data_IF_641509055593
#
_entry.id   IF_641509055593
#
_cell.length_a   1.000
_cell.length_b   1.000
_cell.length_c   1.000
_cell.angle_alpha   90.00
_cell.angle_beta   90.00
_cell.angle_gamma   90.00
#
_symmetry.space_group_name_H-M   'P 1'
#
loop_
_entity.id
_entity.type
_entity.pdbx_description
1 polymer ?
#
# COMPACT_ATOMS: atom_id res chain seq x y z
N UNK A 1 -50.88 21.35 -83.99
CA UNK A 1 -49.64 20.07 -83.74
C UNK A 1 -49.06 20.13 -82.97
N UNK A 2 -48.67 21.55 -81.98
CA UNK A 2 -47.51 21.39 -81.44
C UNK A 2 -47.19 22.14 -79.81
N UNK A 3 -48.53 22.47 -79.25
CA UNK A 3 -48.32 23.35 -77.94
C UNK A 3 -48.63 22.78 -76.93
N UNK A 4 -49.60 21.47 -76.95
CA UNK A 4 -49.83 20.29 -75.85
C UNK A 4 -48.98 19.49 -75.37
N UNK A 5 -47.86 19.23 -76.51
CA UNK A 5 -46.93 18.14 -76.03
C UNK A 5 -45.78 18.80 -74.88
N UNK A 6 -45.29 20.02 -75.57
CA UNK A 6 -44.37 21.15 -74.91
C UNK A 6 -44.34 21.24 -73.75
N UNK A 7 -45.81 21.72 -73.12
CA UNK A 7 -46.33 22.32 -71.58
C UNK A 7 -46.60 20.52 -70.89
N UNK A 8 -46.38 19.40 -71.24
CA UNK A 8 -46.49 18.32 -70.24
C UNK A 8 -44.90 17.51 -70.19
N UNK A 9 -44.19 17.91 -70.87
CA UNK A 9 -42.53 17.55 -70.84
C UNK A 9 -41.64 18.52 -69.46
N UNK A 10 -42.37 20.02 -70.29
CA UNK A 10 -41.99 21.02 -68.57
C UNK A 10 -42.45 21.05 -67.45
N UNK A 11 -43.51 20.44 -67.30
CA UNK A 11 -44.24 20.27 -65.92
C UNK A 11 -43.74 18.84 -64.98
N UNK A 12 -43.41 17.85 -66.26
CA UNK A 12 -43.13 16.76 -65.78
C UNK A 12 -41.61 16.87 -65.31
N UNK A 13 -40.34 17.53 -66.05
CA UNK A 13 -38.98 17.76 -65.79
C UNK A 13 -39.47 18.52 -64.48
N UNK A 14 -40.19 19.38 -64.22
CA UNK A 14 -40.39 20.55 -63.05
C UNK A 14 -40.56 19.15 -61.86
N UNK A 15 -41.81 18.33 -62.02
CA UNK A 15 -42.09 17.19 -60.71
C UNK A 15 -40.89 16.26 -60.59
N UNK A 16 -40.07 15.73 -61.47
CA UNK A 16 -39.10 15.15 -61.41
C UNK A 16 -37.41 15.92 -60.71
N UNK A 17 -37.24 17.39 -61.11
CA UNK A 17 -36.38 18.07 -60.09
C UNK A 17 -37.29 17.94 -58.81
N UNK A 18 -38.00 18.52 -58.51
CA UNK A 18 -39.30 18.56 -56.57
C UNK A 18 -38.83 17.27 -56.24
N UNK A 19 -39.14 16.50 -57.14
CA UNK A 19 -39.01 14.67 -56.22
C UNK A 19 -37.49 14.45 -56.14
N UNK A 20 -36.34 14.87 -56.85
CA UNK A 20 -35.05 14.85 -56.52
C UNK A 20 -34.46 15.75 -55.44
N UNK A 21 -35.04 16.68 -55.19
CA UNK A 21 -34.41 17.80 -54.42
C UNK A 21 -35.51 17.66 -52.86
N UNK A 22 -36.09 16.71 -52.79
CA UNK A 22 -37.59 15.94 -51.67
C UNK A 22 -36.02 14.77 -51.25
N UNK A 23 -35.88 14.14 -52.55
CA UNK A 23 -35.19 13.01 -51.81
C UNK A 23 -33.26 13.12 -51.32
N UNK A 24 -33.40 14.54 -51.90
CA UNK A 24 -31.70 14.81 -51.09
C UNK A 24 -32.22 15.41 -49.74
N UNK A 25 -33.02 16.41 -49.75
CA UNK A 25 -33.71 16.67 -48.24
C UNK A 25 -33.86 15.66 -47.07
N UNK A 26 -34.41 14.79 -47.50
CA UNK A 26 -35.38 13.61 -46.86
C UNK A 26 -33.56 12.87 -46.44
N UNK A 27 -32.89 12.55 -47.07
CA UNK A 27 -31.33 11.87 -46.48
C UNK A 27 -30.85 12.81 -45.90
N UNK A 28 -30.88 14.29 -45.89
CA UNK A 28 -30.42 15.19 -44.98
C UNK A 28 -30.73 14.83 -43.49
N UNK A 29 -31.85 15.37 -43.91
CA UNK A 29 -32.86 14.65 -42.56
C UNK A 29 -33.08 13.31 -41.59
N UNK A 30 -32.49 12.41 -42.50
CA UNK A 30 -32.03 11.04 -41.87
C UNK A 30 -30.55 11.19 -41.62
N UNK A 31 -29.22 12.00 -42.11
CA UNK A 31 -28.03 12.31 -41.36
C UNK A 31 -28.18 13.09 -40.17
N UNK A 32 -28.45 14.27 -40.17
CA UNK A 32 -29.13 15.07 -38.92
C UNK A 32 -29.73 14.41 -38.01
N UNK A 33 -30.79 13.78 -38.11
CA UNK A 33 -31.24 12.55 -36.92
C UNK A 33 -29.92 11.55 -36.74
N UNK A 34 -29.30 11.00 -37.27
CA UNK A 34 -28.11 10.63 -36.89
C UNK A 34 -27.42 11.05 -36.14
N UNK A 35 -27.00 12.09 -36.33
CA UNK A 35 -25.74 13.03 -35.72
C UNK A 35 -26.32 13.41 -34.51
N UNK A 36 -27.64 13.59 -34.30
CA UNK A 36 -28.37 13.95 -33.14
C UNK A 36 -28.38 12.99 -32.41
N UNK A 37 -28.43 11.98 -32.76
CA UNK A 37 -28.43 10.72 -31.80
C UNK A 37 -27.19 10.51 -31.26
N UNK A 38 -25.93 10.14 -32.24
CA UNK A 38 -24.64 10.24 -31.87
C UNK A 38 -24.30 11.02 -30.89
N UNK A 39 -24.38 12.51 -31.13
CA UNK A 39 -24.10 13.80 -30.14
C UNK A 39 -25.09 13.52 -28.80
N UNK A 40 -26.38 13.37 -28.39
CA UNK A 40 -27.10 12.59 -27.52
C UNK A 40 -26.07 11.41 -26.77
N UNK A 41 -25.80 10.88 -27.45
CA UNK A 41 -24.81 9.25 -26.79
C UNK A 41 -23.41 9.77 -26.44
N UNK A 42 -22.87 10.66 -27.17
CA UNK A 42 -21.68 11.48 -26.80
C UNK A 42 -22.08 12.16 -25.38
N UNK A 43 -22.64 13.24 -25.27
CA UNK A 43 -23.62 13.72 -24.06
C UNK A 43 -23.77 12.84 -22.94
N UNK A 44 -24.13 11.73 -22.86
CA UNK A 44 -24.03 11.02 -21.81
C UNK A 44 -22.84 10.56 -21.24
N UNK A 45 -21.96 9.72 -22.36
CA UNK A 45 -20.71 9.40 -22.01
C UNK A 45 -19.92 10.45 -21.22
N UNK A 46 -20.09 12.04 -21.89
CA UNK A 46 -19.34 12.85 -20.61
C UNK A 46 -19.65 13.25 -19.69
N UNK A 47 -21.42 13.03 -19.47
CA UNK A 47 -21.83 13.33 -18.15
C UNK A 47 -20.98 12.14 -17.26
N UNK A 48 -20.81 10.68 -17.85
CA UNK A 48 -20.39 9.74 -16.71
C UNK A 48 -19.69 9.57 -16.64
N UNK A 49 -18.79 9.94 -17.67
CA UNK A 49 -17.38 10.75 -17.40
C UNK A 49 -16.91 11.92 -16.46
N UNK A 50 -17.64 13.05 -16.55
CA UNK A 50 -17.86 13.92 -15.84
C UNK A 50 -17.64 13.77 -14.04
N UNK A 51 -18.95 12.74 -14.06
CA UNK A 51 -19.13 12.21 -12.67
C UNK A 51 -18.17 11.44 -12.00
N UNK A 52 -17.61 10.15 -12.63
CA UNK A 52 -17.11 9.61 -12.52
C UNK A 52 -15.40 10.17 -11.97
N UNK A 53 -14.79 11.56 -12.94
CA UNK A 53 -13.93 12.20 -12.48
C UNK A 53 -14.00 12.66 -10.80
N UNK A 54 -15.16 13.52 -11.14
CA UNK A 54 -15.80 14.45 -9.49
C UNK A 54 -15.63 13.43 -8.50
N UNK A 55 -15.95 12.32 -8.59
CA UNK A 55 -15.95 11.88 -7.08
C UNK A 55 -14.58 10.86 -6.95
N UNK A 56 -13.79 10.69 -8.23
CA UNK A 56 -12.77 10.34 -7.82
C UNK A 56 -11.40 11.32 -6.87
N UNK A 57 -11.95 12.57 -7.44
CA UNK A 57 -11.37 14.19 -7.11
C UNK A 57 -12.06 14.14 -5.57
N UNK A 58 -13.24 14.17 -5.45
CA UNK A 58 -13.67 14.18 -3.91
C UNK A 58 -13.22 13.17 -2.94
N UNK A 59 -12.99 11.59 -3.10
CA UNK A 59 -12.50 10.82 -2.69
C UNK A 59 -11.02 11.12 -2.03
N UNK A 60 -10.12 11.47 -3.18
CA UNK A 60 -8.87 12.06 -2.81
C UNK A 60 -8.86 13.27 -1.96
N UNK A 61 -9.74 14.21 -1.97
CA UNK A 61 -10.03 15.07 -1.17
C UNK A 61 -10.17 14.94 0.20
N UNK A 62 -10.90 14.03 0.23
CA UNK A 62 -11.28 13.29 1.61
C UNK A 62 -10.50 12.01 2.34
N UNK A 63 -9.63 11.58 1.18
CA UNK A 63 -8.30 10.64 1.30
C UNK A 63 -7.56 11.78 2.84
N UNK A 64 -6.98 13.04 1.83
CA UNK A 64 -5.95 13.91 2.51
C UNK A 64 -6.33 14.62 3.59
N UNK A 65 -7.91 14.97 4.16
CA UNK A 65 -8.46 15.64 5.28
C UNK A 65 -8.06 14.54 6.04
N UNK A 66 -8.48 13.16 6.07
CA UNK A 66 -8.32 11.94 6.96
C UNK A 66 -6.97 11.85 7.29
N UNK A 67 -6.05 11.86 6.21
CA UNK A 67 -4.54 11.93 6.58
C UNK A 67 -4.06 13.33 7.65
N UNK A 68 -4.54 14.11 7.34
CA UNK A 68 -4.46 15.82 8.42
C UNK A 68 -4.83 15.32 9.67
N UNK A 69 -6.56 14.73 9.30
CA UNK A 69 -7.10 14.64 10.89
C UNK A 69 -6.34 13.42 11.65
N UNK A 70 -5.98 12.61 11.01
CA UNK A 70 -4.86 11.26 11.89
C UNK A 70 -3.56 11.98 12.31
N UNK A 71 -2.84 12.85 11.31
CA UNK A 71 -1.53 13.20 11.99
C UNK A 71 -1.73 14.47 12.92
N UNK A 72 -2.98 15.16 13.05
CA UNK A 72 -3.56 16.01 14.15
C UNK A 72 -3.43 15.19 15.55
N UNK A 73 -4.33 13.80 15.11
CA UNK A 73 -4.43 12.78 16.49
C UNK A 73 -3.41 12.60 16.51
N UNK A 74 -2.66 11.87 16.11
CA UNK A 74 -1.41 11.60 16.14
C UNK A 74 -0.62 12.63 17.07
N UNK A 75 -0.60 13.80 16.81
CA UNK A 75 0.22 15.05 17.53
C UNK A 75 -0.47 15.11 18.87
N UNK A 76 -1.72 15.32 19.04
CA UNK A 76 -2.69 15.57 19.98
C UNK A 76 -2.51 14.21 21.48
N UNK A 77 -2.33 12.99 20.73
CA UNK A 77 -2.02 11.94 21.53
C UNK A 77 -0.27 11.59 21.86
N UNK A 78 0.43 11.89 21.11
CA UNK A 78 1.90 11.94 21.70
C UNK A 78 2.40 12.14 23.04
N UNK A 79 2.76 11.10 23.86
CA UNK A 79 2.83 11.21 25.15
C UNK A 79 4.34 11.09 25.66
N UNK A 80 4.68 12.15 25.97
CA UNK A 80 6.25 12.73 26.26
C UNK A 80 6.42 12.14 27.62
N UNK A 81 7.97 11.49 27.59
CA UNK A 81 8.47 11.07 28.92
C UNK A 81 10.02 11.47 28.92
N UNK A 82 10.36 12.22 30.26
CA UNK A 82 11.96 12.50 30.16
C UNK A 82 12.41 11.00 30.47
N UNK A 83 13.78 11.34 29.55
CA UNK A 83 14.69 9.89 29.40
C UNK A 83 15.71 10.02 30.74
N UNK A 84 15.30 8.61 31.64
CA UNK A 84 16.68 8.23 32.57
C UNK A 84 17.85 8.68 32.09
N UNK A 85 18.62 9.31 33.56
CA UNK A 85 19.43 9.51 33.04
C UNK A 85 20.00 11.22 32.27
N UNK A 86 19.55 11.68 31.27
CA UNK A 86 19.55 12.66 30.47
C UNK A 86 18.20 13.30 30.92
N UNK A 87 17.70 14.21 32.07
CA UNK A 87 17.22 14.79 32.29
C UNK A 87 16.67 16.29 31.38
N UNK A 88 17.59 16.64 30.58
CA UNK A 88 17.62 17.69 29.68
C UNK A 88 17.06 17.26 28.57
N UNK A 89 16.53 16.15 28.14
CA UNK A 89 15.72 15.69 27.11
C UNK A 89 14.63 14.56 27.41
N UNK A 90 13.56 14.79 26.30
CA UNK A 90 12.58 14.15 26.42
C UNK A 90 12.44 13.05 25.00
N UNK A 91 11.54 12.05 25.83
CA UNK A 91 11.46 11.24 24.32
C UNK A 91 9.94 10.69 24.09
N UNK A 92 9.24 10.59 22.96
CA UNK A 92 7.80 10.57 22.56
C UNK A 92 7.78 9.01 22.46
N UNK A 93 6.28 8.96 22.47
CA UNK A 93 5.33 7.40 21.58
C UNK A 93 5.51 7.26 20.42
N UNK A 94 5.55 8.58 19.99
CA UNK A 94 5.67 8.64 18.09
C UNK A 94 7.56 8.20 17.64
N UNK A 95 8.38 7.93 19.17
CA UNK A 95 9.87 7.58 18.83
C UNK A 95 10.79 8.95 18.20
N UNK A 96 10.64 10.21 18.98
CA UNK A 96 10.83 11.63 18.49
C UNK A 96 11.70 11.46 19.75
N UNK A 97 12.28 12.45 20.08
CA UNK A 97 13.13 13.09 20.89
C UNK A 97 13.46 14.52 20.88
N UNK A 98 13.31 14.98 21.67
CA UNK A 98 13.64 16.78 21.92
C UNK A 98 14.27 17.26 23.21
N UNK A 99 15.13 18.28 23.11
CA UNK A 99 15.75 18.85 23.98
C UNK A 99 14.40 19.78 24.92
N UNK A 100 14.64 19.78 26.27
CA UNK A 100 13.42 20.34 26.90
C UNK A 100 13.85 21.56 26.81
N UNK A 101 14.55 22.41 27.19
CA UNK A 101 14.76 23.48 27.35
C UNK A 101 14.17 24.71 26.37
N UNK A 102 14.72 23.64 24.73
CA UNK A 102 14.88 24.44 23.57
C UNK A 102 13.40 24.19 22.63
N UNK A 103 12.76 22.91 23.03
CA UNK A 103 11.65 22.28 22.56
C UNK A 103 12.35 21.73 21.39
N UNK A 104 13.57 22.16 20.98
CA UNK A 104 14.52 21.62 19.29
C UNK A 104 14.26 19.73 19.55
N UNK A 105 13.67 19.34 18.26
CA UNK A 105 13.50 17.81 17.88
C UNK A 105 15.35 17.51 17.68
N UNK A 106 15.67 16.66 18.27
CA UNK A 106 17.14 15.87 17.94
C UNK A 106 17.34 15.16 16.05
N UNK A 107 18.56 15.40 15.41
CA UNK A 107 18.65 14.85 14.44
C UNK A 107 18.79 13.11 14.73
N UNK A 108 18.08 12.62 14.16
CA UNK A 108 18.49 11.09 13.76
C UNK A 108 18.95 10.82 12.78
N UNK A 109 20.28 9.84 13.09
CA UNK A 109 20.81 8.99 12.25
C UNK A 109 20.53 7.65 11.74
N UNK A 110 21.18 6.81 10.95
CA UNK A 110 20.41 5.53 10.56
C UNK A 110 22.05 4.59 10.71
N UNK A 111 21.83 3.45 11.43
CA UNK A 111 23.31 2.67 11.37
C UNK A 111 23.45 1.99 10.13
N UNK A 112 24.55 1.28 10.08
CA UNK A 112 24.69 0.23 8.89
C UNK A 112 23.96 -0.85 8.88
N UNK A 113 23.28 -1.06 9.56
CA UNK A 113 21.77 -2.39 9.67
C UNK A 113 20.16 -2.13 9.77
N UNK A 114 20.48 -0.53 9.16
CA UNK A 114 19.22 0.30 9.48
C UNK A 114 18.32 0.73 10.25
N UNK A 115 19.02 0.45 11.44
CA UNK A 115 18.39 1.23 12.36
C UNK A 115 18.51 2.34 12.95
N UNK A 116 17.49 3.55 13.66
CA UNK A 116 17.52 4.68 14.03
C UNK A 116 18.51 4.76 15.42
N UNK A 117 19.28 5.85 15.56
CA UNK A 117 20.16 6.15 16.03
C UNK A 117 20.18 7.58 16.74
N UNK A 118 20.01 7.43 17.86
CA UNK A 118 19.97 9.07 18.86
C UNK A 118 20.98 9.42 19.25
N UNK A 119 21.92 10.61 19.30
CA UNK A 119 23.19 10.96 20.51
C UNK A 119 22.79 11.79 21.21
N UNK A 120 22.84 11.36 22.62
CA UNK A 120 22.36 12.33 24.01
C UNK A 120 23.61 12.48 24.19
N UNK A 121 23.54 14.36 25.23
CA UNK A 121 25.05 14.69 25.86
C UNK A 121 24.63 14.68 26.81
N UNK A 122 25.67 14.05 27.92
CA UNK A 122 25.45 14.54 29.14
C UNK A 122 26.58 14.97 30.08
N UNK A 123 27.01 16.18 30.32
CA UNK A 123 28.42 16.74 30.82
C UNK A 123 29.26 16.81 29.99
N UNK A 124 29.11 17.56 28.30
CA UNK A 124 29.62 17.40 27.66
C UNK A 124 30.33 16.28 26.83
N UNK A 125 29.69 14.89 27.43
CA UNK A 125 30.21 13.49 26.61
C UNK A 125 28.81 13.09 25.63
N UNK A 126 28.94 12.77 24.64
CA UNK A 126 27.52 12.23 23.95
C UNK A 126 27.80 10.69 24.12
N UNK A 127 26.60 9.90 24.13
CA UNK A 127 26.10 8.54 23.99
C UNK A 127 25.58 8.20 23.49
N UNK A 128 25.52 7.24 21.88
CA UNK A 128 24.58 6.81 21.55
C UNK A 128 23.45 5.97 21.37
N UNK A 129 22.59 6.02 21.38
CA UNK A 129 21.22 4.65 21.90
C UNK A 129 20.58 4.59 20.42
N UNK A 130 20.26 3.36 20.63
CA UNK A 130 19.10 2.62 19.08
C UNK A 130 17.74 3.61 19.75
N UNK A 131 17.03 3.71 18.73
CA UNK A 131 15.81 4.68 18.87
C UNK A 131 14.86 3.52 19.78
N UNK A 132 14.37 2.73 18.86
CA UNK A 132 13.19 1.36 19.50
C UNK A 132 13.59 0.66 20.54
N UNK A 133 14.89 0.80 21.43
CA UNK A 133 15.08 0.43 22.49
C UNK A 133 14.78 1.44 23.61
N UNK A 134 15.06 2.91 23.12
CA UNK A 134 15.13 3.55 24.02
C UNK A 134 13.36 3.85 23.84
N UNK A 135 12.65 3.67 22.62
CA UNK A 135 11.73 4.30 22.84
C UNK A 135 10.60 3.16 24.25
N UNK A 136 11.00 1.87 23.76
CA UNK A 136 10.79 0.59 24.54
C UNK A 136 10.76 0.74 25.90
N UNK A 137 11.85 0.82 26.31
CA UNK A 137 12.32 0.87 27.82
C UNK A 137 11.73 2.46 28.38
N UNK A 138 11.13 3.03 27.60
CA UNK A 138 10.38 3.94 28.14
C UNK A 138 8.69 3.81 28.42
N UNK A 139 8.57 3.41 27.18
CA UNK A 139 6.75 2.87 27.08
C UNK A 139 5.89 1.89 27.24
N UNK A 140 7.31 0.72 26.95
CA UNK A 140 6.70 -0.86 27.22
C UNK A 140 7.01 -1.07 28.39
N UNK A 141 6.28 -2.17 28.83
CA UNK A 141 6.55 -2.61 30.38
C UNK A 141 7.00 -4.03 30.08
N UNK A 142 8.43 -4.24 30.80
CA UNK A 142 8.65 -5.45 30.69
C UNK A 142 9.28 -6.47 31.59
N UNK A 143 8.43 -7.08 32.50
CA UNK A 143 8.64 -7.90 33.30
C UNK A 143 9.35 -9.23 33.83
N UNK A 144 9.36 -9.20 31.87
CA UNK A 144 9.80 -10.58 31.62
C UNK A 144 11.64 -10.00 31.78
N UNK A 145 12.33 -8.54 31.68
CA UNK A 145 13.55 -8.26 31.56
C UNK A 145 13.88 -9.33 30.25
N UNK A 146 13.22 -9.14 28.98
CA UNK A 146 13.51 -9.65 27.52
C UNK A 146 14.49 -8.38 26.91
N UNK A 147 15.78 -8.84 26.37
CA UNK A 147 16.79 -8.13 25.97
C UNK A 147 16.49 -7.60 24.60
N UNK A 148 15.28 -7.79 23.74
CA UNK A 148 15.08 -7.68 22.30
C UNK A 148 14.02 -6.90 22.52
N UNK A 149 14.62 -6.02 20.96
CA UNK A 149 13.37 -5.17 20.68
C UNK A 149 12.69 -5.40 19.28
N UNK A 150 11.60 -5.86 18.96
CA UNK A 150 11.46 -6.13 17.51
C UNK A 150 10.42 -5.26 17.12
N UNK A 151 10.17 -4.52 15.83
CA UNK A 151 9.41 -4.47 15.21
C UNK A 151 8.10 -4.79 14.44
N UNK A 152 7.12 -5.32 14.86
CA UNK A 152 6.26 -5.76 14.69
C UNK A 152 6.26 -6.12 12.93
N UNK A 153 6.01 -4.50 12.52
CA UNK A 153 6.16 -4.77 10.69
C UNK A 153 6.96 -4.76 9.95
N UNK A 154 8.37 -5.19 10.80
CA UNK A 154 9.51 -5.07 10.34
C UNK A 154 10.63 -3.81 9.19
N UNK A 155 9.31 -2.76 9.68
CA UNK A 155 10.29 -1.76 9.52
C UNK A 155 10.80 -1.61 10.71
N UNK A 156 12.33 -0.59 10.42
CA UNK A 156 13.27 -0.54 11.81
C UNK A 156 13.21 0.84 11.65
N UNK A 157 12.19 1.90 11.03
CA UNK A 157 12.69 3.02 11.00
C UNK A 157 11.60 3.75 11.73
N UNK A 158 10.31 2.85 11.54
CA UNK A 158 9.04 2.71 12.45
C UNK A 158 9.27 2.41 13.81
N UNK A 159 8.94 3.33 14.66
CA UNK A 159 9.63 3.48 16.00
C UNK A 159 8.54 3.97 17.23
N UNK A 160 7.51 4.34 16.32
CA UNK A 160 6.49 4.42 17.12
C UNK A 160 6.20 2.74 17.95
N UNK A 161 5.55 3.61 19.31
CA UNK A 161 5.35 2.08 20.49
C UNK A 161 4.65 1.18 19.77
N UNK A 162 3.35 1.72 19.11
CA UNK A 162 2.72 0.59 18.68
C UNK A 162 3.19 -0.73 17.75
N UNK A 163 4.31 -0.09 16.76
CA UNK A 163 5.09 -0.81 16.21
C UNK A 163 6.37 -1.76 17.23
N UNK A 164 6.51 -1.50 18.00
CA UNK A 164 7.50 -1.97 18.73
C UNK A 164 7.05 -3.37 20.09
N UNK A 165 8.10 -4.03 20.47
CA UNK A 165 7.44 -5.55 21.20
C UNK A 165 8.66 -6.03 21.82
N UNK A 166 8.76 -6.13 23.21
CA UNK A 166 9.73 -6.92 23.97
C UNK A 166 9.76 -8.29 23.56
N UNK A 167 10.51 -9.31 23.30
CA UNK A 167 10.84 -10.53 22.88
C UNK A 167 11.88 -11.10 23.09
N UNK A 168 11.75 -13.03 22.97
CA UNK A 168 12.96 -13.30 22.85
C UNK A 168 13.55 -13.64 21.66
N UNK A 169 14.90 -14.10 21.79
CA UNK A 169 16.24 -14.07 20.75
C UNK A 169 15.27 -15.03 19.46
N UNK A 170 14.04 -15.95 20.23
CA UNK A 170 13.36 -16.98 19.49
C UNK A 170 11.98 -16.33 18.86
N UNK A 171 11.77 -15.40 19.11
CA UNK A 171 10.10 -14.83 18.46
C UNK A 171 10.80 -14.10 17.99
N UNK A 172 11.91 -12.93 18.09
CA UNK A 172 12.23 -12.06 17.04
C UNK A 172 12.77 -12.96 15.77
N UNK A 173 13.35 -13.93 15.67
CA UNK A 173 13.73 -14.75 14.72
C UNK A 173 12.09 -15.37 13.74
N UNK A 174 11.42 -15.62 14.41
CA UNK A 174 9.82 -15.83 13.70
C UNK A 174 9.46 -14.69 13.07
N UNK A 175 9.27 -13.71 13.22
CA UNK A 175 9.28 -11.93 12.20
C UNK A 175 10.00 -11.97 11.03
N UNK A 176 11.22 -12.31 11.13
CA UNK A 176 11.92 -12.73 9.93
C UNK A 176 11.90 -12.28 8.40
N UNK A 177 11.90 -11.76 7.98
CA UNK A 177 11.68 -11.50 6.48
C UNK A 177 12.43 -12.61 5.47
N UNK A 178 12.13 -13.09 4.36
CA UNK A 178 13.07 -14.05 3.73
C UNK A 178 14.43 -13.44 3.43
N UNK A 179 15.41 -13.98 3.40
CA UNK A 179 16.93 -13.30 3.16
C UNK A 179 16.75 -13.09 1.56
N UNK A 180 17.58 -11.65 1.14
CA UNK A 180 17.56 -11.28 -0.46
C UNK A 180 18.46 -12.41 -1.08
N UNK A 181 19.52 -12.94 -0.32
CA UNK A 181 20.03 -14.33 -1.28
C UNK A 181 18.69 -14.69 -2.20
N UNK A 182 19.52 -14.97 -3.64
CA UNK A 182 18.63 -15.93 -4.80
C UNK A 182 18.56 -17.49 -3.85
N UNK A 183 17.51 -17.84 -3.60
CA UNK A 183 16.81 -19.07 -3.59
C UNK A 183 16.08 -19.75 -4.52
N UNK A 184 15.73 -21.32 -4.35
CA UNK A 184 15.31 -21.68 -5.74
C UNK A 184 13.47 -21.11 -5.54
N UNK A 185 13.17 -20.68 -4.36
CA UNK A 185 11.75 -19.94 -4.50
C UNK A 185 11.76 -18.65 -3.93
N UNK A 186 10.66 -17.80 -4.79
CA UNK A 186 10.71 -16.70 -4.00
C UNK A 186 9.96 -16.33 -2.38
N UNK A 187 9.18 -17.40 -2.47
CA UNK A 187 9.25 -17.77 -0.90
C UNK A 187 9.76 -18.38 0.40
N UNK A 188 9.62 -17.78 2.15
CA UNK A 188 9.87 -18.55 2.82
C UNK A 188 9.76 -19.78 3.43
N UNK A 189 10.40 -20.43 3.59
CA UNK A 189 10.22 -21.71 3.97
C UNK A 189 10.04 -22.51 2.72
N UNK A 190 9.70 -22.05 1.42
CA UNK A 190 9.92 -23.05 0.50
C UNK A 190 11.01 -23.46 -0.43
N UNK A 191 11.57 -24.65 -0.99
CA UNK A 191 12.21 -25.07 -1.44
C UNK A 191 11.82 -25.95 -2.64
N UNK A 192 12.54 -25.84 -4.10
CA UNK A 192 12.29 -27.02 -5.21
C UNK A 192 13.29 -28.16 -4.46
N UNK A 193 12.68 -29.38 -4.98
CA UNK A 193 13.24 -30.58 -4.98
C UNK A 193 13.62 -30.80 -6.70
N UNK A 194 14.23 -30.81 -7.04
CA UNK A 194 15.28 -30.69 -8.64
C UNK A 194 14.22 -32.24 -9.14
N UNK A 195 15.18 -33.45 -8.38
CA UNK A 195 14.72 -34.50 -8.68
C UNK A 195 13.45 -34.95 -8.99
N UNK A 196 12.19 -34.30 -8.51
CA UNK A 196 11.22 -35.07 -8.70
C UNK A 196 10.39 -33.68 -9.32
N UNK A 197 10.80 -32.34 -9.25
CA UNK A 197 10.24 -31.39 -10.16
C UNK A 197 8.83 -30.78 -8.91
N UNK A 198 9.29 -31.22 -7.36
CA UNK A 198 8.29 -30.59 -6.46
C UNK A 198 8.60 -30.10 -5.59
N UNK A 199 8.02 -28.96 -5.10
CA UNK A 199 8.28 -27.72 -4.08
C UNK A 199 7.88 -28.39 -2.68
N UNK A 200 8.93 -28.46 -1.88
CA UNK A 200 8.56 -28.46 -0.63
C UNK A 200 8.87 -27.13 0.73
N UNK A 201 7.91 -27.38 1.31
CA UNK A 201 7.45 -26.23 2.49
C UNK A 201 8.08 -27.03 4.09
N UNK A 202 8.96 -26.17 4.27
CA UNK A 202 9.45 -26.93 5.45
C UNK A 202 9.69 -24.94 6.91
N UNK A 203 9.22 -25.41 7.86
CA UNK A 203 9.49 -24.97 8.94
C UNK A 203 10.38 -25.27 10.11
N UNK A 204 11.49 -24.16 10.85
CA UNK A 204 11.94 -24.61 11.77
C UNK A 204 11.78 -23.84 13.25
N UNK A 205 12.30 -24.52 14.06
CA UNK A 205 11.50 -23.84 15.77
C UNK A 205 12.76 -25.01 16.28
N UNK A 206 13.27 -24.20 17.59
CA UNK A 206 13.94 -24.65 18.28
C UNK A 206 15.42 -25.33 17.52
N UNK A 207 15.50 -25.08 16.82
CA UNK A 207 16.69 -25.75 15.45
C UNK A 207 16.55 -26.80 14.58
N UNK A 208 15.12 -27.61 15.42
CA UNK A 208 14.51 -28.61 14.49
C UNK A 208 13.82 -28.29 13.72
N UNK A 209 14.05 -28.80 12.45
CA UNK A 209 13.08 -29.12 11.01
C UNK A 209 12.18 -29.72 11.06
N UNK A 210 10.64 -28.93 10.51
CA UNK A 210 9.25 -29.73 10.29
C UNK A 210 9.42 -29.81 9.16
N UNK A 211 8.86 -31.06 8.23
CA UNK A 211 8.73 -31.09 7.18
C UNK A 211 7.09 -30.72 7.29
N UNK A 212 6.75 -29.91 6.13
CA UNK A 212 4.83 -29.18 5.89
C UNK A 212 4.51 -29.91 4.75
N UNK A 213 5.17 -30.60 4.07
CA UNK A 213 4.83 -31.54 2.49
C UNK A 213 5.21 -31.10 1.15
N UNK A 214 5.13 -31.64 0.28
CA UNK A 214 5.50 -31.44 -0.93
C UNK A 214 4.37 -31.18 -1.95
N UNK A 215 4.73 -29.97 -2.99
CA UNK A 215 3.29 -29.55 -3.76
C UNK A 215 3.94 -29.65 -5.09
N UNK A 216 2.78 -29.06 -5.97
CA UNK A 216 3.14 -29.17 -7.09
C UNK A 216 3.68 -27.74 -7.66
N UNK A 217 3.04 -26.02 -6.76
CA UNK A 217 3.34 -25.14 -7.14
C UNK A 217 4.23 -24.53 -6.00
N UNK A 218 5.06 -23.47 -5.84
CA UNK A 218 5.22 -23.10 -4.49
C UNK A 218 4.64 -22.12 -3.89
N UNK A 219 3.59 -21.83 -4.82
CA UNK A 219 2.47 -21.17 -4.05
C UNK A 219 1.80 -21.88 -2.99
N UNK A 220 1.21 -23.21 -3.05
CA UNK A 220 0.84 -24.10 -2.58
C UNK A 220 1.12 -24.53 -1.24
N UNK A 221 3.25 -24.65 -1.43
CA UNK A 221 3.79 -25.14 -0.70
C UNK A 221 4.40 -23.37 0.70
N UNK A 222 3.75 -22.21 -0.20
CA UNK A 222 3.86 -21.53 0.60
C UNK A 222 2.61 -20.59 1.56
N UNK A 223 1.31 -21.25 0.91
CA UNK A 223 0.14 -21.47 1.50
C UNK A 223 0.71 -22.12 2.86
N UNK A 224 1.14 -23.34 2.64
CA UNK A 224 1.56 -24.72 3.96
C UNK A 224 2.12 -23.76 5.13
N UNK A 225 3.07 -23.32 4.35
CA UNK A 225 4.05 -22.58 4.99
C UNK A 225 3.22 -21.17 6.02
N UNK A 226 2.33 -20.94 5.71
CA UNK A 226 2.01 -19.62 6.19
C UNK A 226 0.81 -20.31 7.35
N UNK A 227 -0.22 -21.06 6.95
CA UNK A 227 -0.57 -22.27 7.72
C UNK A 227 0.08 -22.55 9.18
N UNK A 228 1.21 -23.17 8.74
CA UNK A 228 1.90 -23.23 10.01
C UNK A 228 2.36 -22.39 10.58
N UNK A 229 2.96 -21.44 10.30
CA UNK A 229 3.65 -20.38 11.31
C UNK A 229 2.56 -19.41 11.57
N UNK A 230 1.41 -19.54 11.47
CA UNK A 230 0.35 -18.91 12.40
C UNK A 230 -0.06 -20.03 13.59
N UNK A 231 0.24 -21.06 13.03
CA UNK A 231 -0.44 -22.30 13.99
C UNK A 231 0.66 -21.98 15.22
N UNK A 232 1.93 -22.35 14.56
CA UNK A 232 2.82 -22.08 15.53
C UNK A 232 3.84 -20.76 16.15
N UNK A 233 3.35 -19.86 15.49
CA UNK A 233 3.93 -18.47 16.12
C UNK A 233 3.26 -17.24 16.61
N UNK A 234 1.99 -17.63 16.11
CA UNK A 234 0.78 -16.71 16.01
C UNK A 234 0.96 -15.30 15.40
N UNK A 235 0.70 -14.73 16.50
CA UNK A 235 1.45 -12.80 16.34
C UNK A 235 2.86 -12.49 15.89
N UNK A 236 3.60 -12.92 16.07
CA UNK A 236 5.10 -13.29 15.50
C UNK A 236 5.47 -13.88 14.02
N UNK A 237 4.07 -14.36 13.39
CA UNK A 237 4.24 -15.23 12.38
C UNK A 237 4.63 -14.18 11.32
N UNK A 238 5.53 -14.41 10.36
CA UNK A 238 6.06 -13.13 9.03
C UNK A 238 5.53 -14.10 8.29
N UNK A 239 4.32 -13.80 7.62
CA UNK A 239 3.90 -14.41 6.33
C UNK A 239 4.11 -14.13 5.23
N UNK A 240 4.16 -15.37 3.82
CA UNK A 240 4.68 -14.99 2.70
C UNK A 240 3.13 -14.36 2.28
N UNK A 241 3.59 -13.10 1.16
CA UNK A 241 2.55 -12.44 0.67
C UNK A 241 2.51 -13.28 -0.90
N UNK A 242 1.57 -13.96 -1.35
CA UNK A 242 0.90 -14.95 -1.90
C UNK A 242 -0.02 -14.03 -3.64
N UNK A 243 0.71 -13.69 -4.48
CA UNK A 243 -0.10 -13.03 -5.84
C UNK A 243 -0.50 -14.48 -6.30
N UNK A 244 -2.14 -14.19 -6.22
CA UNK A 244 -2.64 -15.06 -7.04
C UNK A 244 -2.72 -14.74 -8.48
#
# INVERSE_FOLDING_TARGET
MGLTNNYFITLENSQNSLDSEQDEIDDLEEKIKELDEEFDYYAQQFEIISNDISSNIEIENLENQLVELDQILIEETDVWKTIEDYPDYQISSQGRVKKIKTGKILKINVDSNGYYLINLCKNKVFKTYSMHRIVAKHFISNPQQLKNVDHINNDKLDNRIGNLRWVTNQQNRMNQLKTKKPTSSIYKGVFLIKKYNLWKAQIKINKKKFYLGQFQTQEEAALAYNAKAIELFGEFAKLNIISQ
#
